data_IF_324553019127
#
_entry.id   IF_324553019127
#
_cell.length_a   1.000
_cell.length_b   1.000
_cell.length_c   1.000
_cell.angle_alpha   90.00
_cell.angle_beta   90.00
_cell.angle_gamma   90.00
#
_symmetry.space_group_name_H-M   'P 1'
#
loop_
_entity.id
_entity.type
_entity.pdbx_description
1 polymer ?
#
# COMPACT_ATOMS: atom_id res chain seq x y z
N UNK A 1 -4.06 -1.97 -37.96
CA UNK A 1 -5.64 -1.86 -37.43
C UNK A 1 -5.00 -0.93 -35.73
N UNK A 2 -4.43 -2.13 -35.31
CA UNK A 2 -4.72 -1.35 -33.35
C UNK A 2 -4.52 0.16 -33.32
N UNK A 3 -3.27 0.67 -34.00
CA UNK A 3 -2.86 2.00 -34.00
C UNK A 3 -4.01 2.89 -34.37
N UNK A 4 -5.09 2.50 -35.24
CA UNK A 4 -6.83 3.12 -35.15
C UNK A 4 -7.26 3.29 -34.07
N UNK A 5 -7.36 2.42 -33.85
CA UNK A 5 -8.23 2.37 -32.53
C UNK A 5 -7.65 3.01 -31.38
N UNK A 6 -6.55 3.07 -31.22
CA UNK A 6 -5.69 3.74 -29.61
C UNK A 6 -5.91 5.29 -30.23
N UNK A 7 -5.48 5.77 -31.32
CA UNK A 7 -6.04 6.86 -32.11
C UNK A 7 -6.99 7.67 -32.00
N UNK A 8 -8.44 6.88 -32.23
CA UNK A 8 -9.47 7.18 -32.00
C UNK A 8 -9.53 7.03 -30.66
N UNK A 9 -9.75 6.18 -29.40
CA UNK A 9 -9.69 5.98 -28.52
C UNK A 9 -8.89 7.60 -27.85
N UNK A 10 -7.39 7.95 -28.40
CA UNK A 10 -7.12 9.25 -27.47
C UNK A 10 -7.88 10.16 -27.86
N UNK A 11 -8.28 10.14 -29.11
CA UNK A 11 -9.21 11.64 -29.61
C UNK A 11 -10.20 11.27 -28.89
N UNK A 12 -11.18 10.82 -28.16
CA UNK A 12 -12.30 11.11 -27.79
C UNK A 12 -11.70 11.24 -26.49
N UNK A 13 -11.12 10.81 -26.04
CA UNK A 13 -10.66 10.67 -24.45
C UNK A 13 -10.50 12.36 -24.27
N UNK A 14 -9.57 12.72 -25.51
CA UNK A 14 -9.18 14.42 -25.46
C UNK A 14 -10.49 15.12 -25.47
N UNK A 15 -11.64 14.72 -26.37
CA UNK A 15 -12.97 16.05 -26.41
C UNK A 15 -13.56 15.23 -25.43
N UNK A 16 -13.70 14.88 -24.41
CA UNK A 16 -14.41 14.68 -22.74
C UNK A 16 -13.43 14.77 -22.00
N UNK A 17 -12.23 15.81 -21.74
CA UNK A 17 -11.30 16.04 -20.64
C UNK A 17 -11.82 16.12 -19.33
N UNK A 18 -12.85 16.90 -19.61
CA UNK A 18 -13.27 16.72 -17.80
C UNK A 18 -13.74 15.77 -17.26
N UNK A 19 -14.83 14.83 -17.70
CA UNK A 19 -15.02 13.77 -16.95
C UNK A 19 -14.19 12.77 -17.25
N UNK A 20 -12.97 12.31 -18.19
CA UNK A 20 -11.91 11.72 -18.03
C UNK A 20 -11.15 11.95 -16.67
N UNK A 21 -10.83 13.47 -17.03
CA UNK A 21 -10.42 13.74 -16.06
C UNK A 21 -10.08 13.75 -14.37
N UNK A 22 -11.45 13.61 -14.18
CA UNK A 22 -12.14 13.04 -12.94
C UNK A 22 -12.28 11.80 -12.84
N UNK A 23 -12.88 10.65 -13.73
CA UNK A 23 -12.56 9.42 -13.71
C UNK A 23 -11.47 8.61 -13.51
N UNK A 24 -10.58 9.46 -14.21
CA UNK A 24 -9.08 8.52 -14.06
C UNK A 24 -8.45 9.10 -13.15
N UNK A 25 -8.50 10.65 -12.16
CA UNK A 25 -8.26 10.29 -11.45
C UNK A 25 -8.65 10.32 -10.10
N UNK A 26 -9.73 9.51 -9.87
CA UNK A 26 -10.46 8.69 -8.60
C UNK A 26 -9.85 7.58 -8.83
N UNK A 27 -9.95 7.08 -10.05
CA UNK A 27 -9.65 5.39 -10.11
C UNK A 27 -8.45 5.26 -9.42
N UNK A 28 -7.31 6.23 -9.78
CA UNK A 28 -5.57 6.10 -9.92
C UNK A 28 -5.40 6.48 -8.52
N UNK A 29 -6.15 7.42 -7.60
CA UNK A 29 -5.97 7.58 -6.32
C UNK A 29 -7.09 6.49 -5.12
N UNK A 30 -7.89 5.94 -6.06
CA UNK A 30 -8.43 4.67 -5.10
C UNK A 30 -7.47 3.55 -5.41
N UNK A 31 -6.14 3.72 -6.30
CA UNK A 31 -5.71 1.90 -6.71
C UNK A 31 -4.96 2.78 -5.73
N UNK A 32 -4.41 3.56 -5.89
CA UNK A 32 -3.07 4.45 -5.14
C UNK A 32 -3.09 4.15 -3.85
N UNK A 33 -3.88 4.24 -3.25
CA UNK A 33 -4.37 4.13 -1.68
C UNK A 33 -4.65 2.69 -1.13
N UNK A 34 -5.33 1.74 -1.71
CA UNK A 34 -5.24 0.95 -1.80
C UNK A 34 -4.16 0.04 -1.69
N UNK A 35 -3.10 0.46 -2.38
CA UNK A 35 -1.67 -0.04 -2.56
C UNK A 35 -0.88 0.13 -1.47
N UNK A 36 -1.23 1.43 -1.15
CA UNK A 36 -0.13 1.73 0.19
C UNK A 36 -0.63 1.38 1.75
N UNK A 37 -2.14 1.17 1.60
CA UNK A 37 -2.53 0.47 2.71
C UNK A 37 -1.93 -0.35 3.07
N UNK A 38 -2.13 -1.78 1.66
CA UNK A 38 -1.83 -3.11 1.52
C UNK A 38 -0.39 -3.14 1.98
N UNK A 39 0.63 -2.07 1.27
CA UNK A 39 2.42 -2.15 1.44
C UNK A 39 2.46 -2.13 2.94
N UNK A 40 1.64 -1.01 3.55
CA UNK A 40 1.80 -1.19 5.22
C UNK A 40 1.46 -2.11 5.84
N UNK A 41 0.42 -2.76 5.67
CA UNK A 41 -0.53 -4.13 6.27
C UNK A 41 1.01 -4.70 6.02
N UNK A 42 1.50 -5.12 4.92
CA UNK A 42 2.43 -6.31 4.54
C UNK A 42 3.73 -6.14 5.59
N UNK A 43 4.31 -4.96 5.66
CA UNK A 43 4.92 -4.16 6.59
C UNK A 43 5.08 -4.40 7.61
N UNK A 44 3.95 -3.89 8.23
CA UNK A 44 3.66 -4.14 9.83
C UNK A 44 3.70 -5.82 10.02
N UNK A 45 2.77 -6.48 9.33
CA UNK A 45 3.37 -8.33 9.48
C UNK A 45 4.23 -8.84 9.27
N UNK A 46 5.68 -8.19 8.39
CA UNK A 46 6.53 -8.53 8.56
C UNK A 46 7.88 -8.20 8.95
N UNK A 47 7.44 -7.08 10.09
CA UNK A 47 7.89 -6.49 10.79
C UNK A 47 7.64 -7.01 12.51
N UNK A 48 6.80 -7.76 12.89
CA UNK A 48 6.61 -8.98 13.79
C UNK A 48 7.59 -10.28 13.46
N UNK A 49 7.72 -10.37 12.01
CA UNK A 49 8.19 -11.64 11.91
C UNK A 49 9.98 -11.42 10.96
N UNK A 50 10.17 -10.27 11.21
CA UNK A 50 11.28 -10.06 10.94
C UNK A 50 12.80 -10.93 11.49
N UNK A 51 12.31 -11.62 12.39
CA UNK A 51 13.03 -12.63 12.87
C UNK A 51 12.82 -13.77 12.44
N UNK A 52 13.66 -14.80 11.49
CA UNK A 52 13.65 -16.53 11.40
C UNK A 52 13.47 -17.09 12.26
N UNK A 53 13.50 -16.81 13.08
CA UNK A 53 12.97 -17.97 14.38
C UNK A 53 12.35 -17.37 15.92
N UNK A 54 11.08 -16.16 14.92
CA UNK A 54 10.30 -15.63 16.06
C UNK A 54 9.63 -16.25 17.29
N UNK A 55 9.35 -17.40 16.84
CA UNK A 55 8.69 -18.74 17.37
C UNK A 55 9.58 -19.13 18.99
N UNK A 56 10.80 -18.64 18.94
CA UNK A 56 11.60 -19.52 19.94
C UNK A 56 12.17 -17.76 21.04
N UNK A 57 11.92 -16.58 20.57
CA UNK A 57 12.12 -15.45 21.40
C UNK A 57 11.33 -15.52 22.45
N UNK A 58 11.48 -15.49 23.13
CA UNK A 58 11.45 -15.39 24.66
C UNK A 58 11.54 -14.36 25.85
N UNK A 59 10.39 -13.59 26.09
CA UNK A 59 11.26 -11.82 26.54
C UNK A 59 11.33 -12.12 28.55
N UNK A 60 12.90 -12.20 28.07
CA UNK A 60 13.09 -12.90 29.96
C UNK A 60 13.00 -11.50 30.90
N UNK A 61 11.86 -11.28 32.08
CA UNK A 61 11.38 -10.30 32.15
C UNK A 61 12.52 -10.55 33.61
N UNK A 62 13.31 -9.27 34.08
CA UNK A 62 14.06 -9.72 35.27
C UNK A 62 13.07 -8.77 36.43
N UNK A 63 12.61 -9.28 37.26
CA UNK A 63 12.02 -9.19 38.39
C UNK A 63 12.60 -8.72 39.50
N UNK A 64 14.27 -7.61 39.26
CA UNK A 64 14.42 -6.93 40.04
C UNK A 64 13.81 -6.19 41.01
N UNK A 65 13.80 -6.94 42.66
CA UNK A 65 13.08 -5.95 43.29
C UNK A 65 13.79 -4.67 44.21
N UNK A 66 14.04 -3.92 43.36
CA UNK A 66 15.09 -2.93 44.09
C UNK A 66 14.23 -2.38 45.36
N UNK A 67 15.22 -2.45 46.25
CA UNK A 67 15.08 -1.80 47.78
C UNK A 67 15.02 -0.54 47.61
N UNK A 68 13.60 -0.13 48.39
CA UNK A 68 13.86 1.16 48.63
C UNK A 68 14.73 1.63 49.44
N UNK A 69 15.92 2.62 49.50
CA UNK A 69 16.45 3.09 50.64
C UNK A 69 15.33 4.27 51.02
#
# INVERSE_FOLDING_TARGET
MLKNYILVALRNLWRHRGYTLINIFGLTIGLASTIFILLYVINEMTYDRFHEKSDRIYRVWISGSMPAT
#
